data_IF_824437526491
#
_entry.id   IF_824437526491
#
_cell.length_a   1.000
_cell.length_b   1.000
_cell.length_c   1.000
_cell.angle_alpha   90.00
_cell.angle_beta   90.00
_cell.angle_gamma   90.00
#
_symmetry.space_group_name_H-M   'P 1'
#
loop_
_entity.id
_entity.type
_entity.pdbx_description
1 polymer ?
#
# COMPACT_ATOMS: atom_id res chain seq x y z
N UNK A 1 9.26 -5.27 11.77
CA UNK A 1 8.78 -3.80 11.88
C UNK A 1 7.34 -4.41 13.54
N UNK A 2 6.66 -5.05 12.93
CA UNK A 2 5.62 -4.88 14.07
C UNK A 2 5.73 -5.39 15.59
N UNK A 3 6.80 -6.40 15.65
CA UNK A 3 7.50 -6.87 16.71
C UNK A 3 8.20 -5.90 17.38
N UNK A 4 9.25 -5.13 16.61
CA UNK A 4 10.13 -3.67 17.47
C UNK A 4 8.72 -2.86 17.48
N UNK A 5 7.96 -2.63 17.32
CA UNK A 5 7.06 -1.74 18.23
C UNK A 5 6.56 -1.95 19.00
N UNK A 6 6.22 -3.73 19.39
CA UNK A 6 5.78 -4.27 20.40
C UNK A 6 6.97 -4.03 21.97
N UNK A 7 8.12 -4.41 21.08
CA UNK A 7 9.18 -4.22 22.08
C UNK A 7 9.19 -2.65 22.77
N UNK A 8 9.10 -1.75 21.87
CA UNK A 8 10.12 -0.53 21.70
C UNK A 8 8.48 -0.38 23.00
N UNK A 9 7.09 -0.29 23.20
CA UNK A 9 6.65 -0.18 24.11
C UNK A 9 6.26 -0.71 25.38
N UNK A 10 6.61 -1.94 25.02
CA UNK A 10 6.47 -2.91 26.06
C UNK A 10 5.02 -3.67 25.94
N UNK A 11 4.37 -4.01 25.34
CA UNK A 11 3.05 -3.98 25.10
C UNK A 11 2.74 -5.04 25.76
N UNK A 12 1.87 -5.52 26.69
CA UNK A 12 0.95 -6.58 27.53
C UNK A 12 0.65 -7.21 26.95
N UNK A 13 -0.60 -7.04 26.13
CA UNK A 13 -1.02 -7.50 25.18
C UNK A 13 -1.45 -7.00 23.38
N UNK A 14 -1.18 -7.56 22.74
CA UNK A 14 -1.32 -7.35 21.56
C UNK A 14 -2.50 -8.30 20.56
N UNK A 15 -3.03 -7.16 19.75
CA UNK A 15 -4.18 -7.56 19.67
C UNK A 15 -4.20 -7.58 18.03
N UNK A 16 -3.68 -7.98 17.17
CA UNK A 16 -3.35 -7.93 15.31
C UNK A 16 -4.96 -7.60 15.07
N UNK A 17 -4.86 -6.31 14.32
CA UNK A 17 -6.06 -5.81 14.15
C UNK A 17 -5.55 -5.70 12.44
N UNK A 18 -5.57 -7.07 11.65
CA UNK A 18 -5.30 -6.64 9.92
C UNK A 18 -5.58 -7.90 10.43
N UNK A 19 -7.04 -8.20 9.75
CA UNK A 19 -8.14 -9.51 9.08
C UNK A 19 -7.24 -9.39 7.42
N UNK A 20 -7.32 -11.12 7.44
CA UNK A 20 -6.60 -11.33 6.29
C UNK A 20 -8.11 -10.91 5.23
N UNK A 21 -7.66 -10.27 4.06
CA UNK A 21 -9.15 -9.59 3.02
C UNK A 21 -10.23 -11.18 2.98
N UNK A 22 -11.52 -10.58 2.96
CA UNK A 22 -12.73 -11.43 3.08
C UNK A 22 -13.29 -10.90 1.68
N UNK A 23 -12.10 -11.50 0.54
CA UNK A 23 -12.95 -11.45 -0.78
C UNK A 23 -13.50 -12.42 -1.04
N UNK A 24 -15.32 -12.37 -0.88
CA UNK A 24 -16.23 -13.20 -1.01
C UNK A 24 -16.48 -13.04 -2.46
N UNK A 25 -16.41 -12.35 -3.64
CA UNK A 25 -16.60 -11.98 -4.38
C UNK A 25 -16.03 -13.03 -5.45
N UNK A 26 -16.63 -14.06 -6.01
CA UNK A 26 -16.07 -15.31 -7.27
C UNK A 26 -15.24 -14.73 -8.05
N UNK A 27 -14.95 -13.37 -8.63
CA UNK A 27 -13.59 -12.91 -9.01
C UNK A 27 -12.69 -12.30 -8.18
N UNK A 28 -12.82 -12.54 -6.75
CA UNK A 28 -11.62 -11.77 -6.35
C UNK A 28 -11.31 -13.19 -5.57
N UNK A 29 -12.09 -14.41 -4.80
CA UNK A 29 -11.83 -15.17 -3.80
C UNK A 29 -10.19 -15.79 -4.55
N UNK A 30 -9.97 -15.84 -5.25
CA UNK A 30 -8.20 -16.55 -4.98
C UNK A 30 -7.51 -15.63 -4.86
N UNK A 31 -7.92 -14.41 -4.21
CA UNK A 31 -6.64 -13.52 -2.91
C UNK A 31 -6.94 -14.04 -1.80
N UNK A 32 -7.89 -14.64 -1.31
CA UNK A 32 -8.27 -15.13 -0.67
C UNK A 32 -7.05 -16.17 0.68
N UNK A 33 -6.43 -15.85 1.63
CA UNK A 33 -4.99 -16.66 1.87
C UNK A 33 -5.71 -17.92 2.40
N UNK A 34 -4.91 -18.87 1.57
CA UNK A 34 -5.35 -20.21 2.20
C UNK A 34 -4.14 -21.12 2.82
N UNK A 35 -3.30 -20.45 3.27
CA UNK A 35 -2.07 -20.94 3.37
C UNK A 35 -1.67 -21.67 4.87
N UNK A 36 -3.00 -21.77 5.26
CA UNK A 36 -2.48 -22.92 6.37
C UNK A 36 -4.09 -24.21 6.10
N UNK A 37 -4.03 -24.02 4.79
CA UNK A 37 -5.09 -24.98 4.20
C UNK A 37 -5.17 -26.05 3.14
N UNK A 38 -4.33 -25.72 2.43
CA UNK A 38 -3.54 -25.56 0.99
C UNK A 38 -1.88 -26.04 1.19
N UNK A 39 -0.97 -26.57 0.95
CA UNK A 39 0.34 -26.69 1.40
C UNK A 39 1.40 -26.18 -0.01
N UNK A 40 0.27 -25.78 -0.50
CA UNK A 40 1.31 -25.07 -2.18
C UNK A 40 0.31 -23.94 -2.32
N UNK A 41 0.27 -22.71 -1.54
CA UNK A 41 -0.23 -21.32 -1.89
C UNK A 41 1.17 -20.33 -2.02
N UNK A 42 1.17 -19.82 -2.90
CA UNK A 42 2.25 -18.48 -2.93
C UNK A 42 2.09 -17.86 -1.99
N UNK A 43 3.27 -17.17 -1.16
CA UNK A 43 3.10 -16.18 -0.24
C UNK A 43 2.03 -15.39 -0.77
N UNK A 44 1.06 -15.10 1.00
CA UNK A 44 0.03 -13.95 0.51
C UNK A 44 0.76 -13.00 1.15
N UNK A 45 0.68 -11.26 0.99
CA UNK A 45 0.87 -10.11 1.43
C UNK A 45 -0.23 -10.09 2.43
N UNK A 46 -1.16 -10.85 2.39
CA UNK A 46 -2.61 -10.47 3.63
C UNK A 46 -2.60 -11.98 4.23
N UNK A 47 -1.61 -11.64 5.31
CA UNK A 47 -1.15 -12.79 6.50
C UNK A 47 -2.62 -12.58 7.11
N UNK A 48 -3.39 -13.72 8.37
CA UNK A 48 -3.70 -13.51 9.22
C UNK A 48 -3.48 -13.56 10.58
N UNK A 49 -4.56 -13.36 11.38
CA UNK A 49 -4.04 -12.13 12.62
C UNK A 49 -3.12 -14.14 13.45
N UNK A 50 -3.73 -15.22 13.04
CA UNK A 50 -3.32 -16.32 13.43
C UNK A 50 -1.43 -16.60 13.03
N UNK A 51 -1.87 -16.23 12.14
CA UNK A 51 -0.44 -16.21 11.31
C UNK A 51 1.14 -15.37 11.81
N UNK A 52 0.20 -14.19 11.97
CA UNK A 52 1.10 -13.59 12.93
C UNK A 52 1.47 -13.46 14.64
N UNK A 53 0.04 -14.25 15.06
CA UNK A 53 0.62 -14.85 16.17
C UNK A 53 1.79 -15.99 16.64
N UNK A 54 1.62 -17.05 15.41
CA UNK A 54 2.75 -17.81 15.31
C UNK A 54 4.08 -17.25 14.79
N UNK A 55 3.93 -16.62 14.26
CA UNK A 55 5.38 -15.91 13.94
C UNK A 55 6.09 -14.67 15.15
N UNK A 56 5.08 -14.30 15.77
CA UNK A 56 5.18 -13.10 16.93
C UNK A 56 5.60 -14.82 18.33
N UNK A 57 5.41 -15.68 18.29
CA UNK A 57 5.85 -16.80 19.08
C UNK A 57 6.98 -17.09 18.64
N UNK A 58 7.61 -17.61 17.28
CA UNK A 58 8.62 -18.03 16.86
C UNK A 58 9.70 -17.37 17.37
N UNK A 59 9.62 -16.03 17.53
CA UNK A 59 10.52 -15.14 17.83
C UNK A 59 10.88 -14.27 19.27
N UNK A 60 10.21 -15.11 20.31
CA UNK A 60 9.72 -15.01 21.86
C UNK A 60 8.96 -13.98 22.23
N UNK A 61 7.78 -13.99 21.92
CA UNK A 61 6.49 -12.64 21.59
C UNK A 61 5.31 -13.49 21.97
N UNK A 62 4.59 -14.07 23.20
CA UNK A 62 3.47 -15.32 23.57
C UNK A 62 2.55 -14.05 24.13
N UNK A 63 2.09 -12.84 24.20
CA UNK A 63 1.43 -11.94 24.86
C UNK A 63 0.02 -12.06 23.55
N UNK A 64 0.07 -12.43 22.32
CA UNK A 64 -0.90 -12.45 21.05
C UNK A 64 -2.25 -13.04 21.53
N UNK A 65 -3.16 -12.19 21.29
CA UNK A 65 -4.92 -12.41 21.55
C UNK A 65 -5.63 -12.43 20.07
N UNK A 66 -5.76 -14.06 19.67
CA UNK A 66 -6.77 -14.25 18.14
C UNK A 66 -8.32 -13.35 18.98
N UNK A 67 -8.43 -12.26 18.31
CA UNK A 67 -9.92 -12.00 18.53
C UNK A 67 -10.78 -12.31 17.51
N UNK A 68 -11.92 -12.90 17.60
CA UNK A 68 -12.91 -12.44 16.52
C UNK A 68 -14.20 -11.36 16.85
N UNK A 69 -14.83 -10.77 16.00
CA UNK A 69 -15.96 -10.47 15.98
C UNK A 69 -16.83 -10.54 17.14
N UNK A 70 -17.47 -9.91 18.26
CA UNK A 70 -17.90 -10.21 19.21
C UNK A 70 -16.81 -10.87 20.87
N UNK A 71 -15.51 -10.91 20.54
CA UNK A 71 -15.06 -11.59 21.76
C UNK A 71 -14.19 -9.92 22.34
N UNK A 72 -14.20 -10.32 23.51
CA UNK A 72 -13.97 -9.38 24.82
C UNK A 72 -13.01 -10.06 25.44
N UNK A 73 -11.77 -8.65 25.60
CA UNK A 73 -10.10 -9.19 25.95
C UNK A 73 -10.90 -7.97 28.04
N UNK A 74 -10.68 -8.58 29.11
CA UNK A 74 -10.30 -8.80 30.00
C UNK A 74 -9.13 -7.29 30.27
N UNK A 75 -8.71 -6.12 30.61
CA UNK A 75 -7.75 -5.17 30.86
C UNK A 75 -7.72 -4.37 31.84
N UNK A 76 -6.62 -4.84 33.24
CA UNK A 76 -6.94 -4.50 34.32
C UNK A 76 -7.24 -5.63 35.27
N UNK A 77 -7.11 -5.55 35.93
CA UNK A 77 -7.44 -6.26 37.60
C UNK A 77 -6.84 -7.50 37.88
N UNK A 78 -7.64 -8.49 38.53
CA UNK A 78 -7.18 -9.71 38.71
C UNK A 78 -7.04 -10.62 37.78
N UNK A 79 -8.37 -10.64 36.36
CA UNK A 79 -8.06 -11.56 35.21
C UNK A 79 -7.62 -10.53 33.98
N UNK A 80 -6.62 -9.47 34.30
CA UNK A 80 -5.85 -8.97 33.32
C UNK A 80 -5.17 -10.11 31.63
N UNK A 81 -5.81 -10.01 30.89
CA UNK A 81 -5.24 -10.44 29.53
C UNK A 81 -6.26 -12.38 29.42
N UNK A 82 -7.92 -11.67 30.12
CA UNK A 82 -8.57 -12.81 29.95
C UNK A 82 -9.56 -12.27 29.03
N UNK A 83 -9.35 -13.44 27.86
CA UNK A 83 -10.15 -13.59 26.61
C UNK A 83 -11.43 -14.27 26.68
N UNK A 84 -12.41 -14.01 26.17
CA UNK A 84 -13.95 -14.71 25.58
C UNK A 84 -14.17 -14.63 24.77
N UNK A 85 -14.75 -15.79 23.51
CA UNK A 85 -15.42 -15.67 22.87
C UNK A 85 -16.68 -15.82 22.43
N UNK A 86 -17.51 -15.31 21.66
CA UNK A 86 -18.59 -15.36 21.61
C UNK A 86 -19.63 -16.82 20.69
N UNK A 87 -18.36 -17.73 20.62
CA UNK A 87 -18.95 -18.90 19.95
C UNK A 87 -17.40 -19.53 21.15
N UNK A 88 -17.75 -21.26 20.86
CA UNK A 88 -16.46 -22.15 21.38
C UNK A 88 -15.03 -22.08 20.37
N UNK A 89 -14.23 -21.82 22.04
CA UNK A 89 -12.55 -21.95 21.02
C UNK A 89 -12.26 -22.66 20.01
N UNK A 90 -12.78 -24.33 20.08
CA UNK A 90 -12.81 -25.08 18.73
C UNK A 90 -13.50 -24.52 17.60
N UNK A 91 -14.52 -23.85 17.75
CA UNK A 91 -15.13 -23.05 16.30
C UNK A 91 -14.32 -21.63 15.57
N UNK A 92 -13.73 -21.51 17.18
CA UNK A 92 -12.75 -20.21 16.15
C UNK A 92 -11.62 -20.33 15.60
N UNK A 93 -11.12 -21.80 16.19
CA UNK A 93 -10.23 -22.25 15.33
C UNK A 93 -10.02 -22.81 14.65
N UNK A 94 -11.34 -23.37 13.92
CA UNK A 94 -11.77 -24.14 12.55
C UNK A 94 -11.99 -22.77 11.66
N UNK A 95 -12.02 -21.57 12.23
CA UNK A 95 -12.06 -20.65 11.27
C UNK A 95 -11.14 -20.47 10.63
N UNK A 96 -10.44 -20.60 11.01
CA UNK A 96 -8.44 -20.49 10.47
C UNK A 96 -7.97 -22.01 9.86
N UNK A 97 -8.25 -23.16 10.60
CA UNK A 97 -8.02 -24.54 10.02
C UNK A 97 -9.05 -24.75 8.78
N UNK A 98 -9.86 -24.33 8.76
CA UNK A 98 -11.25 -24.73 7.76
C UNK A 98 -11.23 -23.68 6.92
N UNK A 99 -10.50 -22.58 6.67
CA UNK A 99 -10.48 -21.28 6.02
C UNK A 99 -11.45 -21.68 4.87
N UNK A 100 -10.63 -22.03 4.34
CA UNK A 100 -11.28 -22.04 2.96
C UNK A 100 -12.84 -22.59 2.45
N UNK A 101 -13.60 -23.87 3.56
CA UNK A 101 -14.80 -24.12 3.77
C UNK A 101 -15.93 -22.83 4.54
N UNK A 102 -14.69 -22.46 5.44
CA UNK A 102 -15.58 -21.00 6.00
C UNK A 102 -16.01 -19.87 5.31
N UNK A 103 -14.87 -19.78 4.44
CA UNK A 103 -15.53 -18.60 3.49
C UNK A 103 -16.12 -18.75 2.28
N UNK A 104 -16.25 -20.39 1.63
CA UNK A 104 -17.15 -20.56 0.72
C UNK A 104 -18.73 -20.49 1.66
N UNK A 105 -19.07 -21.00 2.44
CA UNK A 105 -20.25 -20.68 3.13
C UNK A 105 -20.47 -19.03 3.25
N UNK A 106 -19.61 -18.19 3.91
CA UNK A 106 -19.56 -17.21 4.07
C UNK A 106 -20.12 -16.04 2.63
N UNK A 107 -19.75 -16.66 1.53
CA UNK A 107 -19.82 -16.79 0.00
C UNK A 107 -21.09 -16.89 -0.48
N UNK A 108 -21.84 -17.64 0.09
CA UNK A 108 -23.13 -18.37 0.22
C UNK A 108 -23.97 -16.95 0.51
N UNK A 109 -23.50 -16.66 2.06
CA UNK A 109 -24.45 -15.80 2.88
C UNK A 109 -24.84 -14.85 2.22
N UNK A 110 -23.42 -14.39 1.31
CA UNK A 110 -23.36 -12.89 0.85
C UNK A 110 -23.98 -12.82 -0.54
N UNK A 111 -24.42 -13.75 -1.23
CA UNK A 111 -24.46 -13.93 -2.79
C UNK A 111 -25.20 -13.12 -3.26
N UNK A 112 -26.33 -12.67 -2.12
CA UNK A 112 -27.42 -12.10 -3.02
C UNK A 112 -27.39 -10.45 -2.96
N UNK A 113 -26.33 -10.45 -2.21
CA UNK A 113 -25.36 -8.84 -1.62
C UNK A 113 -24.64 -8.41 -2.54
N UNK A 114 -23.88 -9.30 -3.06
CA UNK A 114 -22.89 -8.97 -4.08
C UNK A 114 -23.12 -9.32 -5.38
N UNK A 115 -24.21 -10.12 -5.95
CA UNK A 115 -25.28 -10.20 -6.80
C UNK A 115 -25.88 -8.21 -7.07
N UNK A 116 -26.45 -8.00 -6.09
CA UNK A 116 -26.67 -6.64 -6.04
C UNK A 116 -26.28 -5.63 -6.09
N UNK A 117 -25.04 -5.84 -5.14
CA UNK A 117 -23.44 -4.88 -5.86
C UNK A 117 -23.10 -4.42 -7.21
N UNK A 118 -23.77 -5.70 -7.95
CA UNK A 118 -22.83 -5.52 -9.50
C UNK A 118 -23.81 -5.37 -10.49
N UNK A 119 -25.21 -5.40 -9.81
CA UNK A 119 -26.60 -4.98 -10.90
C UNK A 119 -26.17 -3.24 -10.46
N UNK A 120 -26.05 -2.94 -9.56
CA UNK A 120 -25.39 -1.89 -9.25
C UNK A 120 -24.69 -0.76 -10.32
N UNK A 121 -23.87 -1.16 -10.91
CA UNK A 121 -22.89 -0.82 -11.80
C UNK A 121 -23.07 -0.14 -12.58
N UNK A 122 -22.58 1.11 -13.23
CA UNK A 122 -23.31 1.71 -14.26
C UNK A 122 -22.65 0.66 -16.11
N UNK A 123 -24.14 0.75 -16.07
CA UNK A 123 -24.21 0.12 -17.38
C UNK A 123 -24.13 1.02 -18.56
N UNK A 124 -24.58 2.35 -19.00
CA UNK A 124 -24.19 3.01 -19.59
C UNK A 124 -22.82 3.33 -20.34
N UNK A 125 -22.47 4.15 -21.23
CA UNK A 125 -21.37 4.07 -21.86
C UNK A 125 -20.87 6.05 -22.29
N UNK A 126 -20.31 6.92 -21.74
CA UNK A 126 -20.30 8.02 -21.52
C UNK A 126 -18.69 8.14 -22.99
N UNK A 127 -18.68 9.42 -23.11
CA UNK A 127 -17.07 10.04 -23.52
C UNK A 127 -16.43 9.88 -22.40
N UNK A 128 -15.80 9.01 -21.89
CA UNK A 128 -14.73 9.03 -20.81
C UNK A 128 -13.73 9.95 -21.10
N UNK A 129 -13.33 10.28 -22.04
CA UNK A 129 -12.18 10.72 -22.40
C UNK A 129 -12.23 12.00 -22.02
N UNK A 130 -13.19 12.61 -23.03
CA UNK A 130 -13.88 14.27 -22.98
C UNK A 130 -14.39 14.04 -21.21
N UNK A 131 -15.18 13.29 -20.57
CA UNK A 131 -15.22 13.25 -19.22
C UNK A 131 -14.08 13.39 -17.97
N UNK A 132 -13.33 12.67 -18.70
CA UNK A 132 -11.84 13.03 -18.13
C UNK A 132 -10.97 14.20 -18.14
N UNK A 133 -11.23 14.84 -18.94
CA UNK A 133 -10.60 15.64 -19.51
C UNK A 133 -11.10 16.69 -18.67
N UNK A 134 -12.39 17.54 -18.79
CA UNK A 134 -13.15 18.59 -18.46
C UNK A 134 -12.52 18.66 -16.82
N UNK A 135 -12.35 17.05 -16.61
CA UNK A 135 -12.35 17.23 -14.92
C UNK A 135 -10.81 17.54 -14.67
N UNK A 136 -9.97 16.48 -15.04
CA UNK A 136 -8.64 16.18 -14.80
C UNK A 136 -7.88 17.07 -15.28
N UNK A 137 -7.99 17.86 -16.66
CA UNK A 137 -7.47 18.97 -17.28
C UNK A 137 -6.70 19.84 -16.04
N UNK A 138 -7.75 20.66 -15.56
CA UNK A 138 -7.47 22.10 -14.39
C UNK A 138 -6.72 21.44 -13.37
N UNK A 139 -6.92 19.67 -12.84
CA UNK A 139 -5.91 19.47 -11.92
C UNK A 139 -4.50 19.25 -12.20
N UNK A 140 -4.77 18.93 -13.40
CA UNK A 140 -3.21 18.46 -14.16
C UNK A 140 -2.19 19.55 -14.36
N UNK A 141 -2.77 20.71 -15.04
CA UNK A 141 -2.47 21.85 -14.68
C UNK A 141 -1.71 22.66 -13.60
N UNK A 142 -2.34 21.65 -12.31
CA UNK A 142 -1.51 22.07 -11.05
C UNK A 142 -0.31 21.37 -11.21
N UNK A 143 -0.25 20.20 -11.48
CA UNK A 143 0.70 19.29 -10.85
C UNK A 143 2.02 19.15 -11.88
N UNK A 144 2.84 20.11 -11.12
CA UNK A 144 4.19 20.19 -11.89
C UNK A 144 5.38 18.99 -11.33
N UNK A 145 5.69 19.70 -9.89
CA UNK A 145 6.53 18.45 -9.69
C UNK A 145 5.95 16.89 -9.36
N UNK A 146 4.89 16.73 -9.68
CA UNK A 146 4.14 15.55 -9.65
C UNK A 146 4.44 15.14 -10.79
N UNK A 147 4.29 15.84 -12.06
CA UNK A 147 4.22 15.12 -13.11
C UNK A 147 5.76 14.81 -13.35
N UNK A 148 7.06 15.95 -13.00
CA UNK A 148 8.26 15.84 -12.85
C UNK A 148 8.68 14.26 -12.53
N UNK A 149 8.00 14.10 -11.30
CA UNK A 149 8.67 13.15 -10.55
C UNK A 149 7.43 11.50 -10.80
N UNK A 150 7.00 12.00 -11.50
CA UNK A 150 6.67 10.72 -12.57
C UNK A 150 7.05 10.72 -13.50
N UNK A 151 7.49 11.42 -14.23
CA UNK A 151 8.50 11.59 -15.38
C UNK A 151 8.17 10.75 -16.59
N UNK A 152 6.75 10.42 -16.99
CA UNK A 152 5.90 9.95 -18.25
C UNK A 152 4.61 9.39 -18.47
N UNK A 153 4.49 9.41 -19.13
CA UNK A 153 2.46 9.37 -19.17
C UNK A 153 2.11 8.13 -18.27
N UNK A 154 0.69 8.39 -18.20
CA UNK A 154 0.27 6.66 -17.85
C UNK A 154 -0.66 6.38 -18.36
N UNK A 155 -1.06 5.36 -18.92
CA UNK A 155 -2.21 5.23 -19.77
C UNK A 155 -3.25 4.28 -18.86
N UNK A 156 -4.65 4.62 -19.12
CA UNK A 156 -5.73 3.72 -18.37
C UNK A 156 -6.74 2.79 -19.40
N UNK A 157 -6.63 1.84 -19.15
CA UNK A 157 -7.35 1.20 -20.38
C UNK A 157 -8.32 0.28 -19.70
N UNK A 158 -9.40 0.41 -20.63
CA UNK A 158 -10.74 -0.20 -19.82
C UNK A 158 -10.89 -1.75 -20.53
N UNK A 159 -11.95 -2.40 -20.26
CA UNK A 159 -11.93 -3.77 -20.91
C UNK A 159 -13.01 -3.52 -22.51
N UNK A 160 -13.63 -2.89 -22.36
CA UNK A 160 -14.14 -2.36 -23.60
C UNK A 160 -13.14 -2.10 -24.17
N UNK A 161 -12.00 -1.65 -24.44
CA UNK A 161 -10.68 -1.25 -25.20
C UNK A 161 -10.51 0.52 -25.57
N UNK A 162 -11.03 0.80 -24.44
CA UNK A 162 -11.24 2.30 -24.63
C UNK A 162 -9.45 2.88 -23.61
N UNK A 163 -8.50 3.54 -24.53
CA UNK A 163 -7.27 3.91 -24.22
C UNK A 163 -6.86 5.15 -23.79
N UNK A 164 -7.03 5.89 -22.58
CA UNK A 164 -6.91 6.72 -21.90
C UNK A 164 -5.52 7.35 -21.81
N UNK A 165 -5.09 8.27 -22.35
CA UNK A 165 -3.92 8.85 -21.95
C UNK A 165 -3.99 10.06 -20.81
N UNK A 166 -3.14 9.46 -19.89
CA UNK A 166 -3.04 10.75 -19.21
C UNK A 166 -1.22 11.66 -19.52
N UNK A 167 -1.74 12.44 -20.28
CA UNK A 167 -0.41 13.10 -20.82
C UNK A 167 0.47 13.91 -20.17
N UNK A 168 0.94 13.69 -18.99
CA UNK A 168 1.59 14.44 -17.73
C UNK A 168 2.47 15.62 -18.62
N UNK A 169 3.11 14.99 -19.40
CA UNK A 169 4.21 15.63 -20.23
C UNK A 169 3.34 17.33 -21.01
N UNK A 170 1.73 17.32 -21.43
CA UNK A 170 1.72 18.36 -21.77
C UNK A 170 -0.20 18.55 -20.92
N UNK A 171 0.17 18.46 -19.88
CA UNK A 171 -0.84 18.47 -18.28
C UNK A 171 -2.18 18.05 -19.04
N UNK A 172 -2.55 17.17 -19.40
CA UNK A 172 -4.07 16.71 -20.07
C UNK A 172 -4.12 15.39 -19.86
N UNK A 173 -5.98 15.04 -20.92
CA UNK A 173 -5.97 13.98 -20.61
C UNK A 173 -6.70 13.40 -22.48
N UNK A 174 -6.20 12.67 -22.84
CA UNK A 174 -6.72 12.51 -24.13
C UNK A 174 -6.31 10.88 -24.72
N UNK A 175 -7.21 10.59 -25.53
CA UNK A 175 -7.01 9.16 -26.05
C UNK A 175 -5.75 9.02 -26.65
N UNK A 176 -5.35 7.66 -26.43
CA UNK A 176 -3.89 7.58 -26.92
C UNK A 176 -3.97 6.80 -28.43
N UNK A 177 -3.02 6.85 -29.18
CA UNK A 177 -2.94 6.20 -30.10
C UNK A 177 -2.66 4.73 -30.31
N UNK A 178 -3.18 4.05 -31.09
CA UNK A 178 -3.36 2.62 -31.08
C UNK A 178 -2.16 2.30 -30.97
N UNK A 179 -0.65 3.10 -31.53
CA UNK A 179 0.84 2.02 -31.10
C UNK A 179 1.15 3.09 -30.19
N UNK A 180 0.75 3.92 -29.26
CA UNK A 180 1.82 4.59 -28.33
C UNK A 180 1.05 3.74 -27.21
N UNK A 181 2.80 3.61 -26.66
CA UNK A 181 2.84 3.13 -25.37
C UNK A 181 3.36 4.15 -24.46
N UNK A 182 3.30 3.19 -23.03
CA UNK A 182 3.34 4.15 -21.93
C UNK A 182 4.27 3.32 -20.46
N UNK A 183 5.19 3.57 -20.08
CA UNK A 183 5.75 2.71 -18.81
C UNK A 183 4.83 2.31 -18.18
N UNK A 184 4.15 3.03 -17.45
CA UNK A 184 2.63 2.82 -16.80
C UNK A 184 1.23 2.38 -17.40
N UNK A 185 0.69 1.22 -16.97
CA UNK A 185 -0.18 1.09 -17.63
C UNK A 185 -1.06 0.51 -16.67
N UNK A 186 -2.27 0.76 -16.66
CA UNK A 186 -3.49 0.42 -15.68
C UNK A 186 -4.64 0.09 -16.34
N UNK A 187 -5.43 -1.18 -15.77
CA UNK A 187 -6.55 -2.04 -16.62
C UNK A 187 -7.50 -1.89 -15.78
N UNK A 188 -8.82 -1.44 -15.99
CA UNK A 188 -10.45 -1.71 -14.79
C UNK A 188 -11.00 -1.74 -15.81
N UNK A 189 -12.56 -2.39 -15.43
CA UNK A 189 -13.14 -2.66 -15.65
C UNK A 189 -13.94 -1.14 -16.22
N UNK A 190 -14.73 -0.93 -17.14
CA UNK A 190 -15.08 0.29 -17.80
C UNK A 190 -16.33 0.84 -16.53
N UNK A 191 -16.96 -0.39 -15.84
CA UNK A 191 -18.19 0.44 -15.23
C UNK A 191 -17.67 1.13 -13.94
N UNK A 192 -16.40 0.44 -13.22
CA UNK A 192 -15.79 1.29 -12.38
C UNK A 192 -15.52 2.63 -12.83
N UNK A 193 -14.53 2.86 -13.34
CA UNK A 193 -13.76 3.75 -13.97
C UNK A 193 -14.98 5.32 -14.00
N UNK A 194 -16.38 4.93 -15.05
CA UNK A 194 -17.51 5.92 -15.52
C UNK A 194 -17.84 6.33 -13.91
N UNK A 195 -17.69 4.96 -12.84
CA UNK A 195 -18.87 4.91 -11.25
C UNK A 195 -17.82 6.32 -10.62
N UNK A 196 -16.28 6.04 -11.48
CA UNK A 196 -14.93 7.01 -10.38
C UNK A 196 -15.09 8.60 -11.03
N UNK A 197 -15.24 8.43 -12.21
CA UNK A 197 -16.02 9.38 -13.20
C UNK A 197 -16.72 10.76 -12.73
N UNK A 198 -18.33 9.69 -12.37
CA UNK A 198 -19.31 10.44 -12.08
C UNK A 198 -19.29 11.09 -10.97
N UNK A 199 -18.75 9.90 -9.63
CA UNK A 199 -18.61 10.63 -8.65
C UNK A 199 -17.78 11.44 -8.20
N UNK A 200 -16.38 11.84 -9.10
CA UNK A 200 -15.51 12.57 -9.49
C UNK A 200 -14.45 12.31 -7.53
N UNK A 201 -14.34 10.79 -8.16
CA UNK A 201 -13.95 10.24 -6.63
C UNK A 201 -12.64 10.98 -6.74
N UNK A 202 -11.71 11.34 -5.54
CA UNK A 202 -10.75 12.29 -5.41
C UNK A 202 -9.40 11.17 -4.93
N UNK A 203 -10.04 10.41 -5.17
CA UNK A 203 -8.70 9.33 -4.37
C UNK A 203 -9.11 7.98 -4.96
N UNK A 204 -8.40 7.21 -5.72
CA UNK A 204 -8.26 6.13 -6.65
C UNK A 204 -7.62 4.91 -6.38
N UNK A 205 -6.59 5.52 -5.27
CA UNK A 205 -5.65 4.46 -4.72
C UNK A 205 -6.99 3.79 -4.00
N UNK A 206 -7.57 4.77 -2.88
CA UNK A 206 -8.43 3.80 -2.23
C UNK A 206 -9.71 3.29 -2.37
N UNK A 207 -10.38 4.10 -3.45
CA UNK A 207 -11.42 4.23 -3.98
C UNK A 207 -11.51 2.59 -5.31
N UNK A 208 -10.66 2.80 -5.61
CA UNK A 208 -10.55 1.41 -7.10
C UNK A 208 -9.32 0.85 -6.65
N UNK A 209 -7.86 1.14 -6.67
CA UNK A 209 -7.10 -0.12 -7.09
C UNK A 209 -6.65 -0.88 -5.56
N UNK A 210 -7.53 -0.27 -4.42
CA UNK A 210 -7.33 -1.31 -3.03
C UNK A 210 -9.11 -2.52 -3.37
N UNK A 211 -9.71 -2.31 -4.42
CA UNK A 211 -10.57 -2.99 -4.71
C UNK A 211 -9.87 -4.70 -5.65
N UNK A 212 -9.06 -4.58 -5.16
CA UNK A 212 -7.88 -5.92 -6.63
C UNK A 212 -8.82 -5.86 -7.30
N UNK A 213 -9.69 -5.32 -7.88
CA UNK A 213 -10.15 -5.02 -9.80
C UNK A 213 -9.66 -4.61 -10.81
N UNK A 214 -8.64 -4.31 -10.93
CA UNK A 214 -7.23 -4.02 -11.89
C UNK A 214 -6.26 -4.69 -11.67
N UNK A 215 -5.82 -4.35 -12.93
CA UNK A 215 -4.30 -5.00 -13.62
C UNK A 215 -3.14 -3.67 -13.38
N UNK A 216 -2.09 -3.76 -13.28
CA UNK A 216 -1.22 -2.24 -13.87
C UNK A 216 -0.24 -3.30 -14.07
N UNK A 217 0.31 -3.01 -14.88
CA UNK A 217 1.94 -2.72 -15.44
C UNK A 217 3.12 -1.71 -15.42
N UNK A 218 4.17 -1.90 -14.90
CA UNK A 218 5.14 -0.70 -14.67
C UNK A 218 6.34 -1.04 -15.48
N UNK A 219 6.95 0.15 -16.19
CA UNK A 219 8.73 -0.44 -16.94
C UNK A 219 9.29 0.29 -15.66
N UNK A 220 10.56 -0.53 -15.34
CA UNK A 220 11.23 0.41 -14.09
C UNK A 220 11.19 -0.01 -12.78
N UNK A 221 11.57 0.51 -11.69
CA UNK A 221 11.25 0.35 -10.47
C UNK A 221 10.03 1.14 -9.86
N UNK A 222 9.54 0.95 -8.55
CA UNK A 222 8.32 1.36 -8.03
C UNK A 222 8.80 2.95 -7.97
N UNK A 223 7.39 3.96 -8.77
CA UNK A 223 7.40 5.26 -8.50
C UNK A 223 5.90 5.59 -7.63
N UNK A 224 6.69 6.69 -6.37
CA UNK A 224 5.28 6.90 -5.74
C UNK A 224 4.65 8.18 -6.20
N UNK A 225 5.00 8.95 -7.16
CA UNK A 225 4.45 9.77 -7.89
C UNK A 225 2.98 9.57 -8.39
N UNK A 226 3.33 8.23 -9.25
CA UNK A 226 1.95 7.81 -9.71
C UNK A 226 0.59 8.04 -9.31
N UNK A 227 1.43 6.83 -7.71
CA UNK A 227 0.37 6.74 -6.81
C UNK A 227 -0.15 7.97 -6.07
N UNK A 228 0.82 8.98 -5.69
CA UNK A 228 0.13 10.02 -4.93
C UNK A 228 -0.45 10.88 -6.64
N UNK A 229 -0.68 11.18 -7.58
CA UNK A 229 -0.91 12.00 -8.51
C UNK A 229 -2.80 11.08 -8.42
N UNK A 230 -2.44 9.59 -8.17
CA UNK A 230 -4.07 9.06 -8.36
C UNK A 230 -4.86 9.42 -6.95
N UNK A 231 -4.26 9.43 -5.70
CA UNK A 231 -4.41 9.98 -4.65
C UNK A 231 -5.29 11.51 -4.39
N UNK A 232 -5.07 12.22 -5.54
CA UNK A 232 -4.83 13.70 -5.10
C UNK A 232 -5.74 14.12 -6.38
N UNK A 233 -6.40 13.60 -6.85
CA UNK A 233 -7.85 14.28 -7.95
C UNK A 233 -8.84 15.10 -7.76
N UNK A 234 -8.23 16.67 -7.03
CA UNK A 234 -9.21 17.27 -6.79
C UNK A 234 -7.98 18.47 -7.14
N UNK A 235 -8.41 19.61 -7.23
CA UNK A 235 -7.30 21.15 -6.95
C UNK A 235 -6.76 21.27 -5.33
N UNK A 236 -7.63 21.26 -4.42
CA UNK A 236 -7.15 21.25 -3.18
C UNK A 236 -5.78 20.06 -2.69
N UNK A 237 -6.23 18.54 -3.38
CA UNK A 237 -4.81 17.92 -2.54
C UNK A 237 -3.97 18.21 -3.44
N UNK A 238 -4.47 18.26 -5.49
CA UNK A 238 -2.98 18.58 -5.90
C UNK A 238 -2.41 19.92 -5.57
N UNK A 239 -2.44 20.22 -4.99
CA UNK A 239 -1.80 21.83 -4.40
C UNK A 239 -1.10 21.80 -3.51
N UNK A 240 -1.69 21.11 -2.27
CA UNK A 240 -1.25 20.48 -1.04
C UNK A 240 0.09 19.61 -1.72
N UNK A 241 -0.38 18.65 -2.16
CA UNK A 241 0.93 18.09 -2.42
C UNK A 241 2.04 18.66 -3.40
N UNK A 242 2.01 19.39 -3.66
CA UNK A 242 2.39 20.39 -5.01
C UNK A 242 3.19 20.94 -4.05
N UNK A 243 2.55 22.08 -3.00
CA UNK A 243 3.34 22.43 -1.85
C UNK A 243 4.35 22.17 -0.61
N UNK A 244 3.81 20.85 -0.94
CA UNK A 244 4.43 19.89 -0.18
C UNK A 244 5.90 19.54 -1.00
N UNK A 245 6.03 18.87 -2.43
CA UNK A 245 7.26 18.63 -3.17
C UNK A 245 7.78 20.15 -2.88
N UNK A 246 7.54 20.87 -2.93
CA UNK A 246 8.51 22.11 -3.66
C UNK A 246 8.97 22.79 -1.50
N UNK A 247 8.17 22.00 -0.57
CA UNK A 247 8.86 22.57 0.62
C UNK A 247 10.22 21.63 0.90
N UNK A 248 9.84 20.22 0.06
CA UNK A 248 10.87 18.98 0.33
C UNK A 248 11.84 19.36 -0.74
N UNK A 249 11.79 20.34 -1.30
CA UNK A 249 12.74 20.53 -2.50
C UNK A 249 14.04 21.22 -1.78
N UNK A 250 13.31 22.40 -0.90
CA UNK A 250 14.37 23.54 -0.43
C UNK A 250 15.22 22.40 0.98
N UNK A 251 16.32 22.81 0.05
CA UNK A 251 18.06 22.29 0.76
C UNK A 251 17.88 22.76 2.42
N UNK A 252 17.27 22.29 3.51
CA UNK A 252 17.83 22.27 4.37
C UNK A 252 19.02 21.75 5.57
N UNK A 253 19.41 22.23 6.17
CA UNK A 253 20.83 22.10 6.98
C UNK A 253 20.81 20.08 7.57
N UNK A 254 21.90 19.48 6.47
CA UNK A 254 21.76 18.32 6.82
C UNK A 254 22.13 17.84 7.87
N UNK A 255 21.53 17.05 9.01
CA UNK A 255 21.81 16.91 10.44
C UNK A 255 22.78 15.40 9.74
N UNK A 256 23.51 15.08 10.16
CA UNK A 256 24.13 13.87 10.66
C UNK A 256 24.03 13.11 11.43
N UNK A 257 23.87 11.27 11.73
CA UNK A 257 23.91 10.36 12.54
C UNK A 257 24.75 9.64 11.87
N UNK A 258 25.46 8.61 12.93
CA UNK A 258 25.70 7.31 12.91
C UNK A 258 24.63 6.32 12.39
N UNK A 259 24.86 5.24 11.90
CA UNK A 259 23.74 4.29 11.92
C UNK A 259 24.05 3.02 11.19
N UNK A 260 24.58 1.69 11.84
CA UNK A 260 25.24 0.73 11.98
C UNK A 260 26.73 1.06 11.49
N UNK A 261 27.53 1.90 12.08
CA UNK A 261 28.93 2.30 11.62
C UNK A 261 29.17 2.92 10.27
N UNK A 262 28.24 3.31 9.79
CA UNK A 262 28.06 4.36 8.67
C UNK A 262 27.55 5.77 9.56
N UNK A 263 28.29 6.96 8.89
CA UNK A 263 27.49 8.38 8.73
C UNK A 263 26.87 8.45 7.83
N UNK A 264 25.84 8.63 8.11
CA UNK A 264 24.75 9.25 6.73
C UNK A 264 23.27 10.86 7.28
N UNK A 265 22.85 11.10 6.55
CA UNK A 265 21.75 11.88 6.96
C UNK A 265 20.93 12.01 7.74
N UNK A 266 20.50 12.10 8.55
CA UNK A 266 19.46 12.01 9.72
C UNK A 266 18.24 11.46 9.56
N UNK A 267 17.68 11.83 8.55
CA UNK A 267 16.50 12.11 8.20
C UNK A 267 16.10 11.58 6.64
N UNK A 268 15.23 10.06 6.57
CA UNK A 268 15.48 9.08 5.40
C UNK A 268 14.96 10.10 4.22
N UNK A 269 15.57 9.86 3.45
CA UNK A 269 14.99 11.04 2.16
C UNK A 269 13.84 10.66 1.19
N UNK A 270 13.03 9.58 2.01
CA UNK A 270 11.38 8.97 1.57
C UNK A 270 10.94 10.21 2.46
N UNK A 271 10.45 10.01 3.15
CA UNK A 271 9.85 10.53 4.41
C UNK A 271 9.80 10.98 5.46
N UNK A 272 11.20 11.42 6.17
CA UNK A 272 11.92 12.09 6.89
C UNK A 272 11.94 11.22 8.12
N UNK A 273 12.02 9.90 8.28
CA UNK A 273 12.28 8.75 9.44
C UNK A 273 13.52 8.88 9.43
N UNK A 274 13.76 8.96 10.88
CA UNK A 274 14.51 8.96 12.08
C UNK A 274 15.43 7.84 11.88
N UNK A 275 16.67 7.88 10.40
CA UNK A 275 17.81 6.65 10.38
C UNK A 275 18.50 5.96 11.50
N UNK A 276 18.44 6.72 12.72
CA UNK A 276 19.50 6.76 13.70
C UNK A 276 18.79 5.87 14.44
N UNK A 277 17.36 5.91 14.13
CA UNK A 277 16.07 4.79 15.42
C UNK A 277 15.80 3.85 14.15
N UNK A 278 15.67 3.81 13.34
CA UNK A 278 15.17 2.77 12.13
C UNK A 278 15.99 2.66 11.00
N UNK A 279 17.04 2.50 11.12
CA UNK A 279 17.90 2.10 10.22
C UNK A 279 18.76 1.41 10.65
N UNK A 280 18.80 0.25 9.53
CA UNK A 280 19.19 -0.85 9.60
C UNK A 280 20.57 -1.31 8.60
N UNK A 281 21.68 -1.34 8.45
CA UNK A 281 23.02 -1.51 7.56
C UNK A 281 23.22 -3.11 7.34
N UNK A 282 22.75 -3.61 6.16
CA UNK A 282 23.26 -5.24 5.88
C UNK A 282 24.17 -5.29 4.56
N UNK A 283 25.42 -6.19 4.75
CA UNK A 283 25.92 -6.28 3.15
C UNK A 283 25.92 -4.69 2.48
N UNK A 284 26.13 -3.67 3.43
CA UNK A 284 26.39 -2.18 2.93
C UNK A 284 25.25 -1.78 1.89
N UNK A 285 24.09 -2.05 2.88
CA UNK A 285 23.01 -2.11 2.03
C UNK A 285 22.14 -1.08 3.51
N UNK A 286 21.94 0.51 3.11
CA UNK A 286 20.98 0.48 4.35
C UNK A 286 19.38 0.52 3.96
N UNK A 287 18.80 -0.02 5.20
CA UNK A 287 17.29 -0.25 5.03
C UNK A 287 16.60 0.52 6.12
N UNK A 288 15.82 1.58 5.45
CA UNK A 288 15.08 2.38 6.44
C UNK A 288 13.68 1.20 6.41
N UNK A 289 13.49 0.58 8.15
CA UNK A 289 13.00 -0.34 8.22
C UNK A 289 11.50 0.21 8.79
N UNK A 290 11.07 1.33 8.59
CA UNK A 290 9.99 1.67 8.97
C UNK A 290 9.27 2.00 7.64
N UNK A 291 10.01 2.12 6.53
CA UNK A 291 9.59 2.19 4.98
C UNK A 291 9.45 1.35 3.87
N UNK A 292 10.92 0.34 4.03
CA UNK A 292 11.27 -0.41 3.44
C UNK A 292 12.33 0.11 2.62
N UNK A 293 12.75 1.32 2.36
CA UNK A 293 13.71 1.44 1.53
C UNK A 293 15.23 1.49 1.51
N UNK A 294 15.41 1.15 0.24
CA UNK A 294 16.73 0.55 0.61
C UNK A 294 17.98 1.44 -0.62
N UNK A 295 19.12 1.67 0.18
CA UNK A 295 20.04 2.41 0.18
C UNK A 295 21.59 1.80 -0.40
N UNK A 296 22.10 1.60 -1.36
CA UNK A 296 23.52 1.19 -1.29
C UNK A 296 24.23 2.33 -1.23
N UNK A 297 25.74 1.57 -0.13
CA UNK A 297 26.45 2.46 0.52
C UNK A 297 27.90 2.08 -0.21
N UNK A 298 28.66 2.97 -0.56
CA UNK A 298 29.16 4.10 -0.53
C UNK A 298 28.00 5.23 -1.16
N UNK A 299 27.20 4.78 -2.12
CA UNK A 299 26.56 5.83 -2.84
C UNK A 299 26.08 6.52 -2.62
N UNK A 300 24.91 6.11 -1.92
CA UNK A 300 23.82 6.47 -1.36
C UNK A 300 22.26 6.48 -1.92
N UNK A 301 23.03 5.37 -3.43
CA UNK A 301 21.70 5.22 -4.29
C UNK A 301 20.76 4.43 -4.05
N UNK A 302 19.39 5.06 -3.93
CA UNK A 302 18.16 4.07 -4.04
C UNK A 302 18.29 2.78 -4.69
N UNK A 303 18.04 1.79 -4.37
CA UNK A 303 18.02 0.43 -5.23
C UNK A 303 17.10 0.04 -5.66
N UNK A 304 15.89 0.55 -4.78
CA UNK A 304 14.26 -0.20 -4.95
C UNK A 304 13.12 1.41 -5.17
N UNK A 305 14.11 1.99 -5.90
CA UNK A 305 12.99 3.13 -6.31
C UNK A 305 13.90 4.18 -6.97
N UNK A 306 13.42 5.14 -7.92
CA UNK A 306 13.89 5.98 -8.41
C UNK A 306 13.94 7.71 -7.80
N UNK A 307 14.81 8.49 -7.79
CA UNK A 307 14.83 9.65 -8.28
C UNK A 307 15.11 10.46 -6.76
N UNK A 308 15.93 9.09 -5.75
CA UNK A 308 15.93 9.61 -4.07
C UNK A 308 17.31 9.01 -4.18
N UNK A 309 17.66 10.06 -3.48
CA UNK A 309 19.71 9.50 -3.23
C UNK A 309 19.48 10.13 -1.53
N UNK A 310 20.29 9.35 -0.90
CA UNK A 310 20.65 9.05 0.65
C UNK A 310 22.06 10.02 0.60
N UNK A 311 22.07 11.67 1.33
CA UNK A 311 23.73 11.79 1.42
C UNK A 311 24.62 10.93 2.66
N UNK A 312 25.46 10.45 2.67
CA UNK A 312 26.31 9.57 2.60
C UNK A 312 28.15 10.31 2.95
N UNK A 313 28.53 10.02 4.24
CA UNK A 313 29.53 10.75 4.56
C UNK A 313 30.68 9.58 4.43
N UNK A 314 30.40 8.23 5.02
CA UNK A 314 31.34 7.34 4.50
C UNK A 314 31.08 6.45 6.04
N UNK A 315 31.72 5.01 6.06
CA UNK A 315 31.96 4.36 6.98
C UNK A 315 32.69 5.51 8.38
N UNK A 316 31.75 5.02 9.90
CA UNK A 316 32.51 6.00 10.89
C UNK A 316 34.06 5.21 10.88
N UNK A 317 34.79 6.48 10.95
CA UNK A 317 36.42 5.44 11.26
C UNK A 317 36.21 5.22 12.94
N UNK A 318 36.98 4.29 13.15
CA UNK A 318 37.37 3.03 13.74
C UNK A 318 38.80 4.29 14.69
N UNK A 319 38.09 4.45 15.73
CA UNK A 319 38.85 5.28 16.77
C UNK A 319 39.49 4.31 17.41
N UNK A 320 41.01 4.22 16.83
CA UNK A 320 41.95 3.01 17.40
C UNK A 320 42.09 4.13 19.14
N UNK A 321 41.20 3.71 20.22
CA UNK A 321 41.79 3.84 21.66
C UNK A 321 41.02 3.34 22.68
#
# INVERSE_FOLDING_TARGET
>A
RAVEFIEMVGARHVIPTAGPPCFLDPELFQFNDFSGSEPETAPTIFPDASVFIDYMRSVGHDEGKLMIPGSTLEVGGPTDGSLTHPIPVEQVDAIFADKRNYLLRYQQDCSELIAAEHASWPTDTTDLVSEMAEWLDPILALADKTAEGVGANIVLETDDGVRIMIDLSQRRIREAAPDETAPFVFRAHRPLIESSVRRRVEDWCNELFLSCRFSAHRDGPYNEFVYTFFKSLSPERMSAVEAHYSAESSVGEVEWVECDGWVVQKRCPHQKAALDRVGSVEANVLTCDLHGWQFELPSGRCINSEGVTLAVKGPVEATHA
#
